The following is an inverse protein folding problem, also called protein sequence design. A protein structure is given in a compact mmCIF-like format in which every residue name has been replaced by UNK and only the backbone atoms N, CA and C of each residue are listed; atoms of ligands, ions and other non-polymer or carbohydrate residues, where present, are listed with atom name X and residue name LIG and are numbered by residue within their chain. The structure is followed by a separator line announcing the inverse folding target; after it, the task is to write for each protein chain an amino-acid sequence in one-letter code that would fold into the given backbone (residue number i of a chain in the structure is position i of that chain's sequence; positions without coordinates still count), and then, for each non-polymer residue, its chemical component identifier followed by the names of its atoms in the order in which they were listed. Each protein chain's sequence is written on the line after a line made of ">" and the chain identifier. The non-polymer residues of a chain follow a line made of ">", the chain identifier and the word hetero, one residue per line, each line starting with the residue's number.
data_IF_651330784510
#
_entry.id   IF_651330784510
#
_cell.length_a   1.000
_cell.length_b   1.000
_cell.length_c   1.000
_cell.angle_alpha   90.00
_cell.angle_beta   90.00
_cell.angle_gamma   90.00
#
_symmetry.space_group_name_H-M   'P 1'
#
loop_
_entity.id
_entity.type
_entity.pdbx_description
1 polymer ?
#
# COMPACT_ATOMS: atom_id res chain seq x y z
N UNK A 1 -31.40 5.21 6.09
CA UNK A 1 -30.38 5.46 6.94
C UNK A 1 -29.99 4.18 7.71
N UNK A 2 -28.89 3.87 7.54
CA UNK A 2 -28.29 2.78 8.27
C UNK A 2 -26.91 3.22 9.06
N UNK A 3 -26.81 3.19 9.83
CA UNK A 3 -25.90 4.13 11.43
C UNK A 3 -24.63 2.47 10.77
N UNK A 4 -23.79 3.18 10.53
CA UNK A 4 -22.73 2.09 10.27
C UNK A 4 -22.09 2.36 11.55
N UNK A 5 -22.21 1.59 12.82
CA UNK A 5 -21.92 1.73 14.21
C UNK A 5 -20.31 2.36 14.24
N UNK A 6 -19.61 2.82 14.88
CA UNK A 6 -18.23 3.21 15.36
C UNK A 6 -18.01 2.00 15.95
N UNK A 7 -16.85 1.66 15.12
CA UNK A 7 -15.65 0.21 15.66
C UNK A 7 -15.59 0.83 16.79
N UNK A 8 -15.84 0.92 18.08
CA UNK A 8 -15.30 0.51 19.11
C UNK A 8 -13.73 1.01 19.69
N UNK A 9 -13.21 2.43 19.75
CA UNK A 9 -11.97 2.50 20.20
C UNK A 9 -11.72 1.71 21.47
N UNK A 10 -12.57 1.25 22.57
CA UNK A 10 -12.10 0.69 23.87
C UNK A 10 -11.26 -0.17 23.60
N UNK A 11 -9.69 0.06 24.21
CA UNK A 11 -8.85 -0.72 24.55
C UNK A 11 -7.89 -1.53 23.88
N UNK A 12 -7.25 -0.92 23.65
CA UNK A 12 -6.00 -1.79 23.19
C UNK A 12 -5.14 -1.99 24.44
N UNK A 13 -5.40 -3.20 25.02
CA UNK A 13 -4.48 -3.91 25.94
C UNK A 13 -2.83 -2.91 26.14
N UNK A 14 -2.66 -2.60 27.00
CA UNK A 14 -1.40 -2.35 27.79
C UNK A 14 -0.49 -3.29 26.82
N UNK A 15 0.06 -2.65 25.85
CA UNK A 15 1.53 -3.50 25.49
C UNK A 15 2.96 -3.54 26.23
N UNK A 16 3.15 -5.23 26.35
CA UNK A 16 4.45 -4.95 27.62
C UNK A 16 5.32 -3.89 27.00
N UNK A 17 6.37 -3.19 27.65
CA UNK A 17 7.11 -2.48 27.06
C UNK A 17 8.13 -3.04 25.96
N UNK A 18 8.35 -2.44 25.16
CA UNK A 18 9.16 -3.23 23.78
C UNK A 18 10.85 -2.82 24.12
N UNK A 19 11.80 -3.16 24.28
CA UNK A 19 12.99 -2.89 24.52
C UNK A 19 12.86 -2.00 23.52
N UNK A 20 13.85 -1.45 23.11
CA UNK A 20 14.43 -0.61 22.04
C UNK A 20 15.30 -1.20 21.07
N UNK A 21 15.20 -2.35 20.52
CA UNK A 21 15.65 -3.45 19.45
C UNK A 21 15.86 -2.64 18.15
N UNK A 22 15.88 -1.11 18.25
CA UNK A 22 15.72 -0.08 17.19
C UNK A 22 16.66 1.05 17.08
N UNK A 23 18.16 0.28 16.34
CA UNK A 23 18.80 1.13 16.07
C UNK A 23 18.58 3.15 15.28
N UNK A 24 18.46 3.85 16.00
CA UNK A 24 17.79 5.19 15.76
C UNK A 24 16.82 5.52 16.58
N UNK A 25 16.26 6.82 16.54
CA UNK A 25 15.29 7.75 17.09
C UNK A 25 14.11 7.35 16.42
N UNK A 26 12.62 6.99 17.10
CA UNK A 26 11.96 6.23 16.08
C UNK A 26 11.34 7.27 15.48
N UNK A 27 11.00 8.56 15.94
CA UNK A 27 10.32 9.91 15.41
C UNK A 27 11.30 9.96 14.31
N UNK A 28 12.72 10.38 14.17
CA UNK A 28 13.22 10.67 12.91
C UNK A 28 13.09 9.41 12.32
N UNK A 29 13.21 7.99 12.05
CA UNK A 29 13.21 7.08 10.74
C UNK A 29 11.50 7.01 10.41
N UNK A 30 10.60 7.62 11.24
CA UNK A 30 9.08 7.85 10.72
C UNK A 30 9.31 9.14 9.66
N UNK A 31 9.52 10.36 10.18
CA UNK A 31 9.89 11.94 9.28
C UNK A 31 10.61 11.28 8.14
N UNK A 32 11.81 10.91 8.31
CA UNK A 32 12.48 10.60 7.08
C UNK A 32 11.91 9.84 6.17
N UNK A 33 11.36 8.69 6.74
CA UNK A 33 10.61 7.56 6.10
C UNK A 33 9.44 7.93 5.06
N UNK A 34 9.08 8.99 5.50
CA UNK A 34 7.56 9.41 5.00
C UNK A 34 8.37 10.96 3.80
N UNK A 35 9.39 11.48 4.20
CA UNK A 35 10.07 12.49 3.38
C UNK A 35 10.55 11.80 2.27
N UNK A 36 11.24 10.75 2.73
CA UNK A 36 11.97 9.82 1.36
C UNK A 36 10.19 9.12 0.37
N UNK A 37 9.42 9.12 1.02
CA UNK A 37 8.41 8.64 0.42
C UNK A 37 8.15 9.66 -0.78
N UNK A 38 7.88 10.66 -0.19
CA UNK A 38 7.52 12.03 -1.14
C UNK A 38 8.52 12.25 -1.95
N UNK A 39 10.07 12.23 -1.50
CA UNK A 39 10.99 12.50 -2.91
C UNK A 39 11.12 11.41 -4.13
N UNK A 40 10.23 10.43 -3.79
CA UNK A 40 9.93 8.69 -4.88
C UNK A 40 9.03 9.23 -5.46
N UNK A 41 7.96 10.16 -4.97
CA UNK A 41 6.88 10.79 -5.61
C UNK A 41 7.38 12.01 -6.85
N UNK A 42 8.43 12.97 -6.16
CA UNK A 42 8.48 13.79 -7.18
C UNK A 42 9.74 13.50 -8.29
N UNK A 43 10.43 12.28 -7.74
CA UNK A 43 11.49 11.62 -9.01
C UNK A 43 10.63 10.87 -10.02
N UNK A 44 9.64 10.40 -9.17
CA UNK A 44 8.69 10.11 -10.47
C UNK A 44 8.00 10.92 -11.17
N UNK A 45 7.35 11.95 -10.79
CA UNK A 45 6.88 12.69 -11.34
C UNK A 45 7.97 13.90 -12.54
N UNK A 46 8.76 13.53 -12.34
CA UNK A 46 9.98 14.53 -13.00
C UNK A 46 10.38 13.34 -14.24
N UNK A 47 10.30 11.76 -14.00
CA UNK A 47 10.39 11.03 -15.28
C UNK A 47 9.10 10.88 -16.13
N UNK A 48 8.25 11.70 -15.92
CA UNK A 48 6.31 11.55 -16.58
C UNK A 48 6.67 12.34 -17.54
N UNK A 49 7.31 12.56 -18.20
CA UNK A 49 8.08 12.97 -19.93
C UNK A 49 8.70 11.47 -20.64
N UNK A 50 9.61 11.36 -20.00
CA UNK A 50 10.53 10.23 -20.65
C UNK A 50 9.48 8.64 -20.45
N UNK A 51 8.59 7.90 -18.90
CA UNK A 51 7.81 7.05 -18.90
C UNK A 51 6.84 7.08 -18.51
N UNK A 52 5.60 7.82 -18.91
CA UNK A 52 4.65 8.37 -18.02
C UNK A 52 4.05 7.15 -17.44
N UNK A 53 4.18 5.53 -17.97
CA UNK A 53 3.36 4.19 -17.47
C UNK A 53 4.23 4.22 -15.88
N UNK A 54 5.60 4.11 -16.39
CA UNK A 54 6.66 3.70 -14.88
C UNK A 54 6.37 4.82 -14.01
N UNK A 55 6.32 6.37 -14.20
CA UNK A 55 6.19 7.30 -13.30
C UNK A 55 5.07 7.31 -12.64
N UNK A 56 3.95 7.06 -13.26
CA UNK A 56 2.14 6.80 -12.95
C UNK A 56 2.57 5.74 -11.52
N UNK A 57 3.30 4.35 -12.25
CA UNK A 57 2.97 3.41 -11.46
C UNK A 57 4.04 3.76 -9.96
N UNK A 58 5.00 4.40 -9.90
CA UNK A 58 6.16 4.57 -9.15
C UNK A 58 5.71 5.69 -8.11
N UNK A 59 5.27 6.60 -8.33
CA UNK A 59 4.40 7.96 -7.79
C UNK A 59 3.15 7.57 -6.91
N UNK A 60 2.56 6.63 -7.74
CA UNK A 60 1.04 5.67 -6.83
C UNK A 60 1.56 4.85 -5.78
N UNK A 61 2.80 4.60 -5.90
CA UNK A 61 3.76 2.91 -4.96
C UNK A 61 4.27 3.92 -4.13
N UNK A 62 4.96 5.44 -4.20
CA UNK A 62 5.22 6.50 -3.58
C UNK A 62 4.49 7.03 -2.40
N UNK A 63 3.63 7.51 -2.90
CA UNK A 63 2.30 8.15 -2.03
C UNK A 63 1.40 6.63 -0.89
N UNK A 64 1.19 6.07 -1.58
CA UNK A 64 1.25 4.62 -0.93
C UNK A 64 1.95 4.49 0.65
N UNK A 65 3.29 4.37 0.24
CA UNK A 65 3.96 4.07 1.16
C UNK A 65 3.97 5.19 2.60
N UNK A 66 4.09 6.54 1.76
CA UNK A 66 3.85 7.38 2.79
C UNK A 66 2.82 7.29 3.73
N UNK A 67 1.37 7.00 2.75
CA UNK A 67 0.16 7.12 3.83
C UNK A 67 0.57 5.64 4.75
N UNK A 68 0.57 4.77 4.51
CA UNK A 68 1.48 3.63 5.46
C UNK A 68 2.02 4.28 6.46
N UNK A 69 3.27 5.19 5.99
CA UNK A 69 3.87 5.55 7.40
C UNK A 69 3.17 6.43 8.15
N UNK A 70 2.33 7.42 7.57
CA UNK A 70 1.26 8.42 7.99
C UNK A 70 0.13 7.82 9.31
N UNK A 71 0.02 6.35 8.66
CA UNK A 71 -0.96 5.15 9.52
C UNK A 71 -0.60 4.43 10.74
N UNK A 72 1.16 4.60 10.56
CA UNK A 72 1.98 4.01 11.32
C UNK A 72 1.71 4.84 12.69
N UNK A 73 1.77 5.88 12.51
CA UNK A 73 1.83 7.22 14.01
C UNK A 73 0.73 7.25 13.93
N UNK A 74 -0.45 7.24 13.78
CA UNK A 74 -1.70 7.31 13.67
C UNK A 74 -2.06 7.76 15.54
N UNK A 75 -1.64 6.16 16.27
CA UNK A 75 -2.16 6.49 17.44
C UNK A 75 -1.29 7.88 18.55
N UNK A 76 -0.68 8.57 18.20
CA UNK A 76 0.33 10.21 18.54
C UNK A 76 -0.25 10.89 17.96
N UNK A 77 -0.84 11.00 16.86
CA UNK A 77 -1.52 12.28 15.81
C UNK A 77 -2.43 12.65 16.75
N UNK A 78 -2.99 14.20 16.35
CA UNK A 78 -4.40 14.58 16.43
C UNK A 78 -4.99 14.09 15.11
N UNK A 79 -6.45 13.84 15.30
CA UNK A 79 -7.69 13.15 14.02
C UNK A 79 -7.12 14.19 12.77
N UNK A 80 -7.81 15.27 13.43
CA UNK A 80 -8.26 16.33 11.64
C UNK A 80 -6.68 16.38 11.14
N UNK A 81 -5.32 16.65 11.71
CA UNK A 81 -4.24 16.77 11.30
C UNK A 81 -3.69 14.96 10.11
N UNK A 82 -4.13 14.30 10.79
CA UNK A 82 -4.13 13.20 10.34
C UNK A 82 -4.97 13.06 9.23
N UNK A 83 -6.39 12.90 9.07
CA UNK A 83 -7.25 12.85 8.11
C UNK A 83 -6.85 13.99 6.85
N UNK A 84 -6.63 14.80 7.53
CA UNK A 84 -5.85 16.58 6.01
C UNK A 84 -5.08 15.86 5.28
N UNK A 85 -3.46 15.22 6.21
CA UNK A 85 -2.11 14.81 5.53
C UNK A 85 -2.95 13.47 4.52
N UNK A 86 -3.44 12.50 5.13
CA UNK A 86 -4.14 11.43 4.68
C UNK A 86 -5.07 11.67 3.27
N UNK A 87 -5.89 12.60 3.57
CA UNK A 87 -6.95 13.00 2.40
C UNK A 87 -6.32 13.88 1.36
N UNK A 88 -5.25 14.47 1.32
CA UNK A 88 -4.17 15.31 0.23
C UNK A 88 -3.63 14.08 -0.33
N UNK A 89 -3.13 13.53 0.54
CA UNK A 89 -2.05 11.98 -0.51
C UNK A 89 -3.25 11.06 -0.85
N UNK A 90 -4.60 11.13 -0.67
CA UNK A 90 -5.55 10.27 -1.07
C UNK A 90 -6.25 11.23 -2.83
N UNK A 91 -6.17 12.28 -2.76
CA UNK A 91 -6.42 13.11 -3.28
C UNK A 91 -5.44 13.26 -4.89
N UNK A 92 -3.92 13.98 -4.29
CA UNK A 92 -3.01 13.48 -5.40
C UNK A 92 -2.96 12.28 -6.03
N UNK A 93 -2.89 11.10 -5.36
CA UNK A 93 -2.81 9.57 -5.76
C UNK A 93 -4.52 9.50 -6.81
N UNK A 94 -5.75 10.09 -6.85
CA UNK A 94 -6.42 10.08 -7.85
C UNK A 94 -6.35 10.58 -8.83
N UNK A 95 -6.18 11.80 -9.08
CA UNK A 95 -5.77 12.35 -10.06
C UNK A 95 -5.23 11.78 -11.50
N UNK A 96 -4.09 10.67 -10.85
CA UNK A 96 -3.39 9.73 -11.89
C UNK A 96 -4.31 8.51 -11.85
N UNK A 97 -5.28 8.21 -11.84
CA UNK A 97 -6.10 7.24 -11.61
C UNK A 97 -6.38 6.41 -12.91
N UNK A 98 -7.10 7.16 -13.71
CA UNK A 98 -7.30 6.87 -15.17
C UNK A 98 -6.17 6.90 -16.17
N UNK A 99 -5.02 7.15 -16.36
CA UNK A 99 -3.96 6.88 -16.25
C UNK A 99 -3.42 5.68 -16.27
N UNK A 100 -3.51 5.06 -14.78
CA UNK A 100 -3.01 4.20 -14.53
C UNK A 100 -4.20 2.95 -15.07
N UNK A 101 -5.38 3.09 -14.54
CA UNK A 101 -6.40 2.07 -15.27
C UNK A 101 -6.28 1.86 -17.00
N UNK A 102 -5.64 2.34 -17.33
CA UNK A 102 -5.33 2.85 -18.61
C UNK A 102 -3.94 1.32 -19.26
N UNK A 103 -3.28 1.71 -18.63
CA UNK A 103 -2.02 0.95 -18.70
C UNK A 103 -2.72 -0.39 -18.54
N UNK A 104 -2.69 -0.30 -16.99
CA UNK A 104 -3.28 -1.57 -16.34
C UNK A 104 -4.22 -2.44 -17.02
N UNK A 105 -5.18 -1.67 -17.90
CA UNK A 105 -6.03 -2.87 -18.30
C UNK A 105 -5.70 -3.21 -19.87
N UNK A 106 -4.62 -2.83 -20.36
CA UNK A 106 -3.92 -3.39 -21.81
C UNK A 106 -2.98 -5.17 -20.90
N UNK A 107 -1.85 -4.49 -20.22
CA UNK A 107 -1.40 -5.69 -19.77
C UNK A 107 -1.86 -7.04 -18.96
N UNK A 108 -3.47 -6.21 -18.25
CA UNK A 108 -4.29 -7.33 -17.56
C UNK A 108 -4.89 -8.61 -18.58
N UNK A 109 -5.45 -7.50 -19.56
CA UNK A 109 -6.48 -8.46 -20.75
C UNK A 109 -5.93 -8.95 -21.67
N UNK A 110 -3.71 -8.98 -21.67
CA UNK A 110 -3.21 -9.46 -22.48
C UNK A 110 -2.75 -11.31 -21.78
N UNK A 111 -3.26 -11.39 -20.29
CA UNK A 111 -2.52 -12.07 -19.74
C UNK A 111 -3.71 -13.14 -19.27
N UNK A 112 -4.87 -13.00 -19.68
CA UNK A 112 -6.07 -13.42 -19.96
C UNK A 112 -6.06 -14.78 -21.01
N UNK A 113 -5.86 -15.73 -20.87
CA UNK A 113 -7.15 -16.85 -21.57
C UNK A 113 -8.57 -16.51 -21.62
N UNK A 114 -9.00 -15.87 -23.03
CA UNK A 114 -10.05 -15.37 -22.93
C UNK A 114 -10.34 -16.20 -24.10
N UNK A 115 -11.96 -16.86 -23.99
CA UNK A 115 -12.75 -17.41 -25.67
C UNK A 115 -13.03 -16.47 -26.40
N UNK A 116 -13.55 -16.61 -27.35
CA UNK A 116 -13.70 -15.72 -28.50
C UNK A 116 -14.60 -14.83 -28.23
N UNK A 117 -16.29 -14.85 -27.80
CA UNK A 117 -16.80 -13.86 -27.75
C UNK A 117 -16.14 -12.95 -26.38
N UNK A 118 -15.40 -13.70 -25.45
CA UNK A 118 -14.91 -12.67 -24.21
C UNK A 118 -13.28 -11.88 -24.65
N UNK A 119 -12.96 -12.18 -25.82
CA UNK A 119 -12.38 -11.47 -26.67
C UNK A 119 -12.45 -10.23 -27.10
N UNK A 120 -13.54 -10.66 -28.24
CA UNK A 120 -14.28 -9.40 -28.53
C UNK A 120 -14.96 -8.12 -27.97
N UNK A 121 -15.12 -8.18 -26.53
CA UNK A 121 -15.62 -7.84 -25.77
C UNK A 121 -14.12 -7.14 -25.02
N UNK A 122 -13.06 -7.92 -25.17
CA UNK A 122 -12.17 -6.95 -24.43
C UNK A 122 -11.44 -5.98 -25.59
N UNK A 123 -11.41 -6.27 -27.10
CA UNK A 123 -10.79 -5.85 -27.72
C UNK A 123 -11.23 -4.48 -28.42
N UNK A 124 -12.61 -4.51 -27.70
CA UNK A 124 -13.44 -3.55 -27.94
C UNK A 124 -13.35 -2.16 -26.88
N UNK A 125 -12.84 -2.92 -25.26
CA UNK A 125 -12.70 -2.24 -24.29
C UNK A 125 -11.26 -1.49 -24.73
N UNK A 126 -10.40 -2.31 -25.14
CA UNK A 126 -8.95 -1.64 -25.29
C UNK A 126 -8.52 -0.72 -26.58
N UNK A 127 -9.93 -0.88 -27.81
CA UNK A 127 -9.83 0.05 -28.63
C UNK A 127 -10.54 1.35 -27.47
N UNK A 128 -11.75 1.19 -27.32
CA UNK A 128 -12.53 2.24 -26.30
C UNK A 128 -11.40 3.03 -25.46
N UNK A 129 -10.50 2.45 -24.36
CA UNK A 129 -9.64 3.15 -23.33
C UNK A 129 -8.84 3.61 -24.37
N UNK A 130 -8.27 3.54 -25.29
CA UNK A 130 -7.06 4.57 -26.56
C UNK A 130 -7.93 5.34 -26.71
N UNK A 131 -8.88 5.60 -27.04
CA UNK A 131 -9.81 7.03 -27.53
C UNK A 131 -9.66 7.74 -26.71
N UNK A 132 -10.35 7.43 -25.35
CA UNK A 132 -10.43 8.22 -23.92
C UNK A 132 -9.04 8.48 -23.12
N UNK A 133 -7.77 8.40 -23.97
CA UNK A 133 -6.70 8.07 -22.84
C UNK A 133 -5.93 9.72 -22.78
N UNK A 134 -5.72 9.98 -21.30
CA UNK A 134 -5.40 11.00 -20.61
C UNK A 134 -4.42 11.39 -21.84
N UNK A 135 -4.12 12.75 -22.00
CA UNK A 135 -2.87 13.03 -22.88
C UNK A 135 -1.63 13.36 -21.54
N UNK A 136 -0.19 13.11 -22.52
CA UNK A 136 0.67 12.66 -21.37
C UNK A 136 0.88 14.08 -20.97
N UNK A 137 0.52 15.51 -21.37
CA UNK A 137 1.18 16.85 -20.76
C UNK A 137 0.06 16.78 -19.48
N UNK A 138 -1.34 16.47 -19.56
CA UNK A 138 -2.18 16.36 -18.18
C UNK A 138 -1.91 15.54 -17.08
N UNK A 139 -1.16 14.22 -17.86
CA UNK A 139 -0.62 13.64 -16.87
C UNK A 139 0.66 13.93 -15.55
N UNK A 140 1.67 14.44 -17.08
CA UNK A 140 2.67 14.38 -16.35
C UNK A 140 2.46 16.58 -15.37
N UNK A 141 1.26 16.91 -15.41
CA UNK A 141 0.91 17.97 -14.86
C UNK A 141 0.35 17.53 -13.57
N UNK A 142 -0.53 16.70 -13.48
CA UNK A 142 -1.35 16.17 -12.21
C UNK A 142 0.03 15.21 -11.45
N UNK A 143 0.53 14.58 -12.03
CA UNK A 143 1.55 14.07 -11.09
C UNK A 143 2.95 15.13 -10.37
N UNK A 144 2.97 15.98 -11.21
CA UNK A 144 4.11 17.50 -10.36
C UNK A 144 3.32 18.12 -9.93
N UNK A 145 1.99 18.43 -9.97
CA UNK A 145 0.60 19.23 -8.58
C UNK A 145 0.49 18.57 -7.45
N UNK A 146 0.58 16.96 -7.96
CA UNK A 146 -0.05 15.72 -6.60
C UNK A 146 1.63 16.03 -6.46
N UNK A 147 2.65 15.67 -6.78
CA UNK A 147 3.79 16.16 -5.80
C UNK A 147 3.95 16.78 -5.26
N UNK A 148 3.62 18.40 -5.53
CA UNK A 148 4.02 19.43 -4.75
C UNK A 148 3.19 19.37 -3.54
N UNK A 149 1.97 18.95 -3.29
CA UNK A 149 1.01 19.11 -2.96
C UNK A 149 1.62 18.03 -1.58
N UNK A 150 1.99 16.92 -2.19
CA UNK A 150 2.41 15.61 -0.89
C UNK A 150 3.52 16.41 -0.12
N UNK A 151 4.60 17.24 -0.89
CA UNK A 151 6.17 17.56 -0.28
C UNK A 151 5.42 19.05 1.29
N UNK A 152 4.56 19.27 0.92
CA UNK A 152 3.84 20.79 1.97
C UNK A 152 3.27 19.62 3.10
N UNK A 153 3.17 17.89 2.88
CA UNK A 153 2.37 17.67 3.87
C UNK A 153 3.57 16.99 4.89
N UNK A 154 5.03 16.66 4.80
CA UNK A 154 6.69 16.79 4.86
C UNK A 154 6.78 17.94 6.63
N UNK A 155 6.15 19.25 6.14
CA UNK A 155 6.24 19.96 7.04
C UNK A 155 5.12 19.73 8.49
N UNK A 156 3.91 19.46 8.04
CA UNK A 156 2.41 19.37 8.27
C UNK A 156 3.05 18.32 9.12
N UNK A 157 3.20 17.08 9.37
CA UNK A 157 3.66 15.91 9.67
C UNK A 157 5.16 15.88 10.83
N UNK A 158 5.49 16.73 10.40
CA UNK A 158 6.58 16.89 11.06
C UNK A 158 6.66 17.52 12.97
N UNK A 159 5.93 18.72 12.15
CA UNK A 159 5.36 19.78 13.17
C UNK A 159 4.37 19.33 14.18
N UNK A 160 3.59 18.06 13.78
CA UNK A 160 2.55 17.26 14.41
C UNK A 160 2.50 16.13 15.33
N UNK A 161 4.16 15.78 14.90
CA UNK A 161 4.51 14.50 16.12
C UNK A 161 5.33 15.10 16.91
N UNK A 162 5.08 14.25 18.05
CA UNK A 162 5.36 14.47 19.25
C UNK A 162 6.66 14.55 19.49
N UNK A 163 7.57 15.39 19.82
CA UNK A 163 9.41 15.36 20.15
C UNK A 163 9.78 14.34 20.36
N UNK A 164 9.01 13.31 21.36
CA UNK A 164 9.24 11.58 21.22
C UNK A 164 8.38 10.84 20.48
N UNK A 165 8.84 9.73 19.76
CA UNK A 165 8.20 8.97 19.26
C UNK A 165 8.69 7.82 19.80
N UNK A 166 8.07 6.59 20.39
CA UNK A 166 8.66 5.39 21.50
C UNK A 166 8.24 4.40 20.35
N UNK A 167 8.88 3.13 20.62
CA UNK A 167 8.74 1.56 20.33
C UNK A 167 7.36 1.18 20.36
N UNK A 168 6.53 2.05 21.26
CA UNK A 168 5.64 0.93 21.70
C UNK A 168 4.22 1.24 20.91
N UNK A 169 4.12 3.32 20.56
CA UNK A 169 3.49 3.78 19.53
C UNK A 169 3.73 3.13 18.26
N UNK A 170 4.86 2.67 17.36
CA UNK A 170 5.19 2.40 16.34
C UNK A 170 4.36 0.50 16.12
N UNK A 171 4.44 0.26 17.52
CA UNK A 171 3.96 -1.14 18.00
C UNK A 171 2.44 -1.13 17.98
N UNK A 172 1.59 -0.22 18.33
CA UNK A 172 0.34 0.31 18.24
C UNK A 172 -0.29 0.65 16.99
N UNK A 173 0.48 1.28 16.34
CA UNK A 173 -0.17 1.41 14.92
C UNK A 173 0.14 0.44 14.05
N UNK A 174 1.22 -0.43 13.78
CA UNK A 174 1.15 -1.66 12.83
C UNK A 174 -0.11 -2.71 13.71
N UNK A 175 -0.22 -2.92 15.12
CA UNK A 175 -1.13 -3.92 15.64
C UNK A 175 -2.63 -2.91 15.36
N UNK A 176 -2.81 -1.99 15.11
CA UNK A 176 -3.71 -1.41 14.22
C UNK A 176 -3.64 -1.70 12.75
N UNK A 177 -2.84 -2.03 11.92
CA UNK A 177 -3.17 -2.04 10.64
C UNK A 177 -3.42 -3.69 10.52
N UNK A 178 -2.63 -4.32 10.93
CA UNK A 178 -3.00 -5.58 11.16
C UNK A 178 -4.21 -6.20 11.61
N UNK A 179 -4.71 -5.87 12.89
CA UNK A 179 -6.33 -6.10 13.39
C UNK A 179 -7.44 -5.70 12.28
N UNK A 180 -7.01 -4.40 11.45
CA UNK A 180 -7.86 -4.10 10.59
C UNK A 180 -7.86 -5.02 9.06
N UNK A 181 -6.65 -5.05 8.59
CA UNK A 181 -6.45 -6.50 7.57
C UNK A 181 -7.05 -7.39 8.04
N UNK A 182 -6.57 -7.89 9.06
CA UNK A 182 -6.90 -9.36 9.62
C UNK A 182 -8.80 -9.30 9.58
N UNK A 183 -9.46 -8.42 10.42
CA UNK A 183 -10.88 -8.03 9.76
C UNK A 183 -11.46 -7.94 8.54
N UNK A 184 -10.84 -7.41 7.86
CA UNK A 184 -10.83 -7.00 6.12
C UNK A 184 -10.65 -8.60 5.15
N UNK A 185 -9.80 -8.98 5.91
CA UNK A 185 -9.93 -10.93 5.12
C UNK A 185 -10.88 -11.12 5.11
N UNK A 186 -11.60 -11.43 6.67
CA UNK A 186 -12.90 -12.03 6.53
C UNK A 186 -14.19 -11.47 5.86
N UNK A 187 -14.27 -10.41 5.56
CA UNK A 187 -15.19 -9.99 4.72
C UNK A 187 -14.83 -9.60 3.27
N UNK A 188 -13.60 -10.22 2.80
CA UNK A 188 -13.41 -9.67 1.65
C UNK A 188 -13.61 -10.35 0.22
N UNK A 189 -14.70 -11.83 0.28
CA UNK A 189 -15.31 -12.25 -0.71
C UNK A 189 -17.09 -12.02 -0.70
N UNK A 190 -17.17 -11.15 -0.09
CA UNK A 190 -18.33 -10.28 0.16
C UNK A 190 -18.98 -9.08 -1.17
N UNK A 191 -18.10 -8.66 -1.42
CA UNK A 191 -18.13 -7.87 -2.26
C UNK A 191 -17.08 -6.95 -3.23
N UNK A 192 -16.98 -6.07 -4.10
CA UNK A 192 -15.39 -5.83 -4.14
C UNK A 192 -15.15 -4.44 -3.39
N UNK A 193 -15.80 -4.01 -2.93
CA UNK A 193 -15.62 -2.27 -1.97
C UNK A 193 -14.92 -3.63 -0.42
N UNK A 194 -15.12 -4.84 -0.09
CA UNK A 194 -14.84 -5.43 0.82
C UNK A 194 -13.31 -6.10 0.38
N UNK A 195 -13.28 -6.24 -1.18
CA UNK A 195 -11.77 -7.49 -1.43
C UNK A 195 -10.96 -5.92 -1.04
N UNK A 196 -11.00 -4.73 -1.94
CA UNK A 196 -10.64 -3.70 -2.15
C UNK A 196 -9.64 -3.14 -0.36
N UNK A 197 -11.15 -2.86 0.40
CA UNK A 197 -10.38 -2.80 2.09
C UNK A 197 -9.13 -4.24 2.04
N UNK A 198 -9.43 -5.14 2.18
CA UNK A 198 -8.72 -6.42 2.26
C UNK A 198 -7.25 -6.17 1.94
N UNK A 199 -7.63 -5.61 0.68
CA UNK A 199 -5.74 -5.52 -0.40
C UNK A 199 -5.15 -4.47 0.63
N UNK A 200 -6.07 -3.07 0.62
CA UNK A 200 -5.53 -1.99 0.42
C UNK A 200 -4.76 -1.87 2.11
N UNK A 201 -5.34 -2.70 2.98
CA UNK A 201 -5.18 -3.05 4.42
C UNK A 201 -3.60 -4.02 4.62
N UNK A 202 -3.48 -4.85 3.38
CA UNK A 202 -2.14 -6.20 3.46
C UNK A 202 -1.19 -5.23 2.49
N UNK A 203 -1.50 -4.77 1.50
CA UNK A 203 -0.22 -3.32 1.46
C UNK A 203 0.24 -2.50 2.07
N UNK A 204 -0.84 -2.17 2.80
CA UNK A 204 -0.46 -1.12 4.31
C UNK A 204 0.47 -1.23 5.25
N UNK A 205 0.03 -2.80 5.35
CA UNK A 205 0.77 -3.45 6.43
C UNK A 205 1.99 -3.93 5.36
N UNK A 206 2.39 -4.72 4.60
CA UNK A 206 3.69 -4.88 3.83
C UNK A 206 4.25 -3.78 3.86
N UNK A 207 3.78 -2.45 3.53
CA UNK A 207 4.75 -1.25 3.51
C UNK A 207 5.47 -0.70 4.84
N UNK A 208 4.61 -0.82 6.07
CA UNK A 208 4.89 -0.48 6.97
C UNK A 208 5.70 -1.68 7.65
N UNK A 209 5.98 -2.92 7.47
CA UNK A 209 6.77 -4.24 7.18
C UNK A 209 8.12 -3.40 6.65
N UNK A 210 8.13 -3.33 5.61
CA UNK A 210 9.14 -2.45 5.04
C UNK A 210 10.21 -1.73 5.42
N UNK A 211 9.54 -0.97 6.21
CA UNK A 211 10.31 0.68 7.61
C UNK A 211 10.90 -0.01 8.26
N UNK A 212 10.52 -1.16 8.82
CA UNK A 212 10.89 -2.09 9.62
C UNK A 212 12.26 -2.63 9.47
N UNK A 213 11.65 -3.47 8.62
CA UNK A 213 12.99 -4.10 7.99
C UNK A 213 14.28 -3.42 7.15
N UNK A 214 13.66 -2.11 6.96
CA UNK A 214 14.77 -1.51 6.05
C UNK A 214 16.15 -0.90 7.18
N UNK A 215 15.43 -0.85 8.70
CA UNK A 215 16.06 -0.72 10.21
C UNK A 215 16.34 -2.01 11.10
N UNK A 216 16.29 -3.12 10.21
CA UNK A 216 16.37 -4.27 10.82
C UNK A 216 16.96 -5.29 9.93
N UNK A 217 17.32 -6.60 10.35
CA UNK A 217 17.83 -7.43 9.69
C UNK A 217 16.82 -8.63 9.31
N UNK A 218 17.41 -9.61 8.96
CA UNK A 218 16.62 -11.15 8.24
C UNK A 218 15.99 -11.53 8.82
N UNK A 219 15.31 -11.29 10.09
CA UNK A 219 14.27 -12.03 10.94
C UNK A 219 12.87 -10.83 10.30
N UNK A 220 13.02 -9.79 10.48
CA UNK A 220 12.13 -8.60 10.30
C UNK A 220 12.00 -8.99 8.61
N UNK A 221 12.93 -8.81 7.97
CA UNK A 221 12.54 -9.16 6.66
C UNK A 221 11.80 -10.14 6.37
N UNK A 222 12.02 -11.06 6.49
CA UNK A 222 11.11 -12.60 6.54
C UNK A 222 10.13 -12.46 7.14
N UNK A 223 9.58 -11.87 7.72
CA UNK A 223 8.25 -11.28 8.49
C UNK A 223 7.77 -10.36 7.30
N UNK A 224 8.20 -9.47 6.20
CA UNK A 224 7.18 -8.89 5.54
C UNK A 224 7.17 -9.62 4.17
N UNK A 225 8.61 -10.63 3.97
CA UNK A 225 7.99 -11.33 2.62
C UNK A 225 6.55 -11.81 2.71
N UNK A 226 6.27 -12.27 3.84
CA UNK A 226 4.79 -13.12 3.65
C UNK A 226 3.76 -12.61 3.15
N UNK A 227 4.00 -11.58 3.42
CA UNK A 227 2.86 -9.69 3.10
C UNK A 227 3.15 -9.54 2.05
N UNK A 228 4.62 -9.58 1.40
CA UNK A 228 4.43 -8.99 0.16
C UNK A 228 4.19 -10.00 -0.85
N UNK A 229 4.87 -11.20 -0.26
CA UNK A 229 4.37 -12.36 -1.15
C UNK A 229 2.22 -11.99 -1.56
N UNK A 230 1.53 -12.37 -0.33
CA UNK A 230 0.34 -12.05 -0.46
C UNK A 230 -0.15 -10.60 -0.97
N UNK A 231 0.31 -9.62 -1.02
CA UNK A 231 0.03 -8.23 -1.38
C UNK A 231 0.21 -8.71 -2.96
N UNK A 232 1.32 -9.02 -3.49
CA UNK A 232 1.55 -9.47 -4.54
C UNK A 232 0.70 -10.24 -5.33
N UNK A 233 -0.11 -11.68 -4.83
CA UNK A 233 -1.42 -12.55 -5.23
C UNK A 233 -2.18 -11.56 -5.42
N UNK A 234 -2.77 -10.78 -4.54
CA UNK A 234 -4.19 -9.51 -4.33
C UNK A 234 -4.00 -8.80 -5.82
N UNK A 235 -3.04 -8.83 -6.27
CA UNK A 235 -2.80 -7.52 -7.25
C UNK A 235 -3.84 -7.92 -8.22
N UNK A 236 -3.60 -9.12 -9.44
CA UNK A 236 -4.19 -9.78 -10.40
C UNK A 236 -5.67 -9.43 -10.01
N UNK A 237 -5.87 -9.78 -8.62
CA UNK A 237 -7.45 -9.89 -9.15
C UNK A 237 -8.06 -8.40 -8.55
N UNK A 238 -7.68 -7.60 -7.99
CA UNK A 238 -7.97 -6.06 -8.48
C UNK A 238 -7.68 -5.37 -9.82
N UNK A 239 -6.88 -6.10 -10.64
CA UNK A 239 -6.83 -5.92 -11.74
C UNK A 239 -8.23 -6.36 -12.42
N UNK A 240 -8.49 -7.76 -12.51
CA UNK A 240 -10.04 -8.29 -12.92
C UNK A 240 -10.88 -7.38 -12.73
N UNK A 241 -11.25 -7.13 -11.17
CA UNK A 241 -12.35 -6.34 -10.75
C UNK A 241 -12.03 -4.93 -11.35
N UNK A 242 -11.25 -4.45 -11.34
CA UNK A 242 -11.12 -3.12 -12.32
C UNK A 242 -11.69 -2.55 -13.62
N UNK A 243 -11.05 -4.35 -14.30
CA UNK A 243 -11.58 -4.66 -15.46
C UNK A 243 -12.83 -4.70 -15.77
N UNK A 244 -13.37 -5.07 -14.72
CA UNK A 244 -14.94 -5.87 -14.70
C UNK A 244 -15.78 -4.10 -14.68
N UNK A 245 -14.89 -3.46 -13.50
CA UNK A 245 -15.88 -2.13 -13.36
C UNK A 245 -15.31 -0.95 -14.85
N UNK A 246 -14.21 -1.39 -16.00
CA UNK A 246 -14.91 -0.28 -16.38
C UNK A 246 -15.17 -1.02 -17.75
N UNK A 247 -15.75 -2.34 -17.88
CA UNK A 247 -16.52 -2.56 -18.70
C UNK A 247 -17.92 -2.60 -18.42
N UNK A 248 -18.43 -2.31 -17.48
CA UNK A 248 -20.01 -2.23 -16.99
C UNK A 248 -19.76 -0.73 -17.28
N UNK A 249 -18.99 -0.03 -17.02
CA UNK A 249 -19.16 1.27 -17.19
C UNK A 249 -19.46 2.14 -18.83
N UNK A 250 -18.48 1.26 -19.75
CA UNK A 250 -18.20 1.53 -20.86
C UNK A 250 -19.57 1.04 -21.69
N UNK A 251 -20.46 -0.02 -21.12
CA UNK A 251 -21.60 -0.46 -21.78
C UNK A 251 -22.57 0.16 -21.13
N UNK A 252 -22.32 0.87 -19.92
CA UNK A 252 -23.44 1.65 -19.93
C UNK A 252 -23.59 3.10 -20.80
N UNK A 253 -23.01 3.20 -21.47
CA UNK A 253 -22.52 4.27 -22.66
C UNK A 253 -22.67 4.00 -23.88
N UNK A 254 -22.71 2.57 -24.23
CA UNK A 254 -22.40 1.77 -25.30
C UNK A 254 -23.38 0.72 -25.61
N UNK A 255 -24.61 0.75 -25.85
CA UNK A 255 -25.55 -0.18 -25.59
C UNK A 255 -25.62 -1.45 -26.51
N UNK A 256 -24.54 -1.47 -27.65
CA UNK A 256 -24.16 -2.68 -28.22
C UNK A 256 -23.09 -2.99 -28.37
N UNK A 257 -22.39 -2.83 -26.97
CA UNK A 257 -20.97 -3.79 -26.86
C UNK A 257 -21.28 -4.82 -26.57
N UNK A 258 -19.91 -5.69 -26.83
CA UNK A 258 -20.43 -7.24 -26.51
C UNK A 258 -19.59 -7.49 -25.19
N UNK A 259 -20.15 -6.66 -24.20
CA UNK A 259 -19.10 -6.72 -22.76
C UNK A 259 -19.49 -8.01 -21.57
N UNK A 260 -21.23 -8.69 -21.91
CA UNK A 260 -21.38 -9.61 -20.90
C UNK A 260 -20.74 -10.85 -20.80
N UNK A 261 -20.48 -11.59 -22.06
CA UNK A 261 -19.43 -12.66 -21.47
C UNK A 261 -18.27 -12.21 -20.58
N UNK A 262 -17.85 -11.06 -21.23
CA UNK A 262 -16.29 -10.70 -20.77
C UNK A 262 -16.71 -10.53 -19.59
N UNK A 263 -17.52 -9.66 -19.03
CA UNK A 263 -18.10 -8.95 -17.65
C UNK A 263 -18.22 -10.39 -16.30
N UNK A 264 -19.35 -11.20 -17.10
CA UNK A 264 -19.12 -12.64 -16.52
C UNK A 264 -17.68 -13.40 -16.38
N UNK A 265 -16.70 -13.59 -17.27
CA UNK A 265 -15.47 -14.27 -17.08
C UNK A 265 -15.03 -13.75 -15.87
N UNK A 266 -14.36 -12.38 -16.13
CA UNK A 266 -13.63 -11.59 -15.27
C UNK A 266 -14.23 -11.83 -13.80
N UNK A 267 -15.92 -11.76 -13.64
CA UNK A 267 -16.59 -12.21 -12.37
C UNK A 267 -15.72 -13.00 -11.81
N UNK A 268 -16.14 -14.32 -12.56
CA UNK A 268 -15.99 -15.37 -12.51
C UNK A 268 -14.65 -16.24 -11.88
N UNK A 269 -13.89 -15.60 -12.75
CA UNK A 269 -12.10 -15.69 -12.50
C UNK A 269 -11.56 -15.06 -11.27
N UNK A 270 -12.19 -13.69 -11.07
CA UNK A 270 -11.96 -12.97 -9.20
C UNK A 270 -12.40 -13.32 -8.71
N UNK A 271 -13.91 -14.10 -8.62
CA UNK A 271 -14.21 -14.68 -7.44
C UNK A 271 -13.73 -16.29 -7.04
N UNK A 272 -13.16 -16.72 -8.16
CA UNK A 272 -12.59 -18.26 -7.88
C UNK A 272 -10.87 -17.52 -6.83
N UNK A 273 -10.47 -16.56 -7.41
CA UNK A 273 -9.04 -15.97 -7.05
C UNK A 273 -8.98 -15.32 -5.66
N UNK A 274 -9.99 -14.90 -5.23
CA UNK A 274 -10.35 -14.38 -4.20
C UNK A 274 -10.45 -15.54 -3.13
N UNK A 275 -11.31 -16.39 -3.24
CA UNK A 275 -11.62 -17.57 -2.34
C UNK A 275 -10.46 -18.30 -1.76
N UNK A 276 -9.32 -18.49 -3.61
CA UNK A 276 -7.85 -19.16 -3.17
C UNK A 276 -6.92 -18.49 -2.28
N UNK A 277 -7.13 -17.10 -2.62
CA UNK A 277 -6.10 -15.41 -1.54
C UNK A 277 -6.41 -15.69 -0.52
N UNK A 278 -7.76 -15.88 0.05
CA UNK A 278 -8.15 -15.95 1.25
C UNK A 278 -8.06 -17.14 2.13
N UNK A 279 -7.70 -18.22 1.72
CA UNK A 279 -7.22 -19.79 1.89
C UNK A 279 -5.38 -19.84 2.75
N UNK A 280 -4.81 -18.83 1.37
CA UNK A 280 -3.77 -19.08 1.47
C UNK A 280 -3.39 -17.99 2.41
N UNK A 281 -4.09 -16.67 2.90
CA UNK A 281 -3.77 -15.49 3.99
C UNK A 281 -3.95 -16.18 5.21
N UNK A 282 -4.88 -17.19 5.41
CA UNK A 282 -5.04 -17.90 6.76
C UNK A 282 -4.19 -17.95 7.81
N UNK A 283 -2.97 -19.01 7.65
CA UNK A 283 -1.94 -18.62 8.63
C UNK A 283 -1.72 -17.51 8.83
N UNK A 284 -1.13 -16.33 7.67
CA UNK A 284 -1.01 -14.94 7.67
C UNK A 284 -1.94 -14.19 9.68
N UNK A 285 -2.67 -14.23 9.03
CA UNK A 285 -3.68 -13.38 9.55
C UNK A 285 -4.32 -14.78 11.04
N UNK A 286 -3.92 -15.63 11.58
CA UNK A 286 -4.27 -16.59 12.28
C UNK A 286 -3.80 -15.94 13.74
N UNK A 287 -2.61 -14.99 13.99
CA UNK A 287 -2.08 -14.75 15.41
C UNK A 287 -3.01 -13.78 15.99
N UNK A 288 -3.18 -13.78 16.94
CA UNK A 288 -4.08 -12.05 17.67
C UNK A 288 -2.68 -11.31 17.37
N UNK A 289 -3.44 -9.99 17.06
CA UNK A 289 -3.03 -8.55 16.99
C UNK A 289 -1.16 -8.55 17.86
N UNK A 290 -1.70 -8.40 19.46
CA UNK A 290 -0.70 -8.45 20.48
C UNK A 290 0.36 -9.52 19.70
N UNK A 291 -0.04 -10.43 19.51
CA UNK A 291 1.00 -11.61 19.35
C UNK A 291 1.86 -11.46 17.90
N UNK A 292 1.51 -10.87 16.95
CA UNK A 292 2.05 -10.49 15.98
C UNK A 292 3.16 -9.68 16.16
N UNK A 293 2.39 -8.62 17.29
CA UNK A 293 3.31 -7.22 17.20
C UNK A 293 4.59 -8.00 18.20
N UNK A 294 4.01 -8.97 19.22
CA UNK A 294 5.47 -9.33 19.89
C UNK A 294 6.43 -10.16 18.94
N UNK A 295 5.85 -10.78 18.18
CA UNK A 295 6.80 -11.85 17.38
C UNK A 295 7.87 -10.42 16.57
N UNK A 296 7.39 -9.33 16.08
CA UNK A 296 8.28 -8.46 15.12
C UNK A 296 8.82 -8.14 15.94
N UNK A 297 8.40 -7.53 17.32
CA UNK A 297 9.36 -6.65 18.24
C UNK A 297 10.77 -7.55 18.75
N UNK A 298 10.44 -8.99 19.06
CA UNK A 298 11.47 -9.84 19.30
C UNK A 298 12.07 -10.47 17.92
N UNK A 299 11.46 -9.91 16.67
CA UNK A 299 12.66 -9.97 15.34
C UNK A 299 13.21 -9.16 15.36
N UNK A 300 12.90 -8.06 15.33
CA UNK A 300 13.60 -6.53 15.69
C UNK A 300 14.73 -6.39 16.96
N UNK A 301 14.64 -6.89 18.01
CA UNK A 301 15.58 -6.57 18.76
C UNK A 301 16.83 -7.91 18.97
N UNK A 302 16.33 -8.82 18.34
CA UNK A 302 17.23 -9.74 17.88
C UNK A 302 17.95 -9.57 15.96
N UNK A 303 17.32 -8.93 15.68
CA UNK A 303 18.67 -8.84 14.50
C UNK A 303 19.18 -7.46 14.75
N UNK A 304 18.63 -5.88 15.87
CA UNK A 304 20.02 -5.62 16.26
C UNK A 304 21.08 -5.79 17.33
N UNK A 305 20.77 -6.95 18.25
CA UNK A 305 21.52 -7.76 18.49
C UNK A 305 22.92 -8.72 17.67
N UNK A 306 22.57 -9.07 16.47
CA UNK A 306 23.00 -9.69 15.46
C UNK A 306 24.29 -9.04 14.82
N UNK A 307 23.66 -7.43 14.49
CA UNK A 307 25.05 -6.59 14.14
C UNK A 307 26.13 -6.51 14.92
N UNK A 308 27.48 -7.39 14.45
CA UNK A 308 28.67 -6.88 15.35
C UNK A 308 29.33 -5.66 15.10
N UNK A 309 29.87 -5.01 16.29
CA UNK A 309 30.44 -3.98 15.79
C UNK A 309 31.68 -3.78 15.19
N UNK A 310 31.07 -3.00 14.50
CA UNK A 310 32.32 -2.33 13.04
C UNK A 310 33.57 -1.88 13.75
N UNK A 311 34.54 -3.01 14.43
CA UNK A 311 35.55 -2.82 14.87
C UNK A 311 36.44 -1.53 14.35
N UNK A 312 37.04 -0.77 14.87
CA UNK A 312 37.45 0.46 14.37
C UNK A 312 38.99 -0.28 13.70
N UNK A 313 39.40 -0.05 12.29
CA UNK A 313 40.42 -0.12 12.49
C UNK A 313 41.37 0.58 12.95
N UNK A 314 41.77 0.76 14.11
CA UNK A 314 43.10 1.48 15.12
C UNK A 314 44.61 0.89 14.11
N UNK A 315 44.75 2.05 13.46
CA UNK A 315 46.17 2.14 12.94
C UNK A 315 46.99 2.36 13.70
N UNK A 316 47.59 0.96 14.26
CA UNK A 316 48.37 0.69 15.06
C UNK A 316 49.77 1.39 14.67
N UNK A 317 49.99 2.63 15.22
CA UNK A 317 51.72 3.08 15.72
C UNK A 317 52.40 2.07 15.07
N UNK A 318 53.31 2.24 14.02
CA UNK A 318 54.28 2.13 13.44
C UNK A 318 55.61 2.85 14.01
N UNK A 319 56.02 2.94 14.90
CA UNK A 319 57.49 3.22 15.52
C UNK A 319 58.03 2.06 15.90
N UNK A 320 59.05 1.79 14.94
CA UNK A 320 60.18 1.37 15.02
C UNK A 320 60.92 0.91 13.23
#
# INVERSE_FOLDING_TARGET
>A
MTTMGSADEGDLPALAPVASGWDGDPRAIVVNAFQAAVTDAEVAASAGAEDQDGAVHEYRKALRRARAILALVRPVLARDTHDAVRDELRSARREVSAARDHTVAATALAQLALESQEREGADFLLTTLRTEEPTSEDVCAHLQEGAHRARLQCATLEAALPGEVSMETIARGLARTYRQARTARRGAKRSRRAFHRWRRRTKELDAQLALLAAHAGERTESIRQAYSDLSNVLGPIADLIMLRTLSAGYRARHSDAPFADLEDALGGLASVQIRAARKLARPLFAPRPAKLTKMITRALRRDSEATPPLDGDDPGDSED
#
